data_IF_877929895061
#
_entry.id   IF_877929895061
#
_cell.length_a   1.000
_cell.length_b   1.000
_cell.length_c   1.000
_cell.angle_alpha   90.00
_cell.angle_beta   90.00
_cell.angle_gamma   90.00
#
_symmetry.space_group_name_H-M   'P 1'
#
loop_
_entity.id
_entity.type
_entity.pdbx_description
1 polymer ?
#
# COMPACT_ATOMS: atom_id res chain seq x y z
N UNK A 1 -19.10 -6.88 -3.32
CA UNK A 1 -18.58 -6.11 -2.80
C UNK A 1 -17.51 -4.57 -2.73
N UNK A 2 -15.98 -5.13 -3.25
CA UNK A 2 -15.11 -4.42 -3.50
C UNK A 2 -15.61 -3.66 -4.54
N UNK A 3 -15.85 -3.85 -6.21
CA UNK A 3 -15.98 -3.00 -6.84
C UNK A 3 -17.06 -2.20 -6.63
N UNK A 4 -18.07 -2.45 -6.34
CA UNK A 4 -19.10 -1.57 -5.97
C UNK A 4 -18.71 -0.33 -4.87
N UNK A 5 -18.09 -0.80 -4.65
CA UNK A 5 -17.21 0.12 -3.40
C UNK A 5 -16.07 0.95 -3.54
N UNK A 6 -14.92 0.56 -4.43
CA UNK A 6 -13.86 0.79 -4.79
C UNK A 6 -13.83 1.55 -6.01
N UNK A 7 -14.93 1.14 -6.92
CA UNK A 7 -14.82 1.83 -8.37
C UNK A 7 -15.55 2.62 -8.82
N UNK A 8 -16.03 3.69 -7.71
CA UNK A 8 -17.05 4.26 -8.10
C UNK A 8 -16.70 5.63 -8.66
N UNK A 9 -15.69 6.10 -7.58
CA UNK A 9 -14.80 6.90 -8.31
C UNK A 9 -13.40 7.20 -8.91
N UNK A 10 -12.98 5.93 -9.18
CA UNK A 10 -11.85 5.86 -10.10
C UNK A 10 -11.72 4.60 -10.56
N UNK A 11 -11.01 4.18 -11.29
CA UNK A 11 -10.68 2.66 -12.31
C UNK A 11 -9.89 1.99 -11.51
N UNK A 12 -10.41 0.77 -11.72
CA UNK A 12 -9.65 -0.56 -10.24
C UNK A 12 -7.95 -0.90 -10.53
N UNK A 13 -7.95 0.01 -11.62
CA UNK A 13 -6.42 -0.19 -12.00
C UNK A 13 -5.37 0.68 -11.21
N UNK A 14 -5.77 1.81 -10.45
CA UNK A 14 -4.89 2.04 -9.16
C UNK A 14 -4.60 0.56 -8.16
N UNK A 15 -5.41 0.33 -8.10
CA UNK A 15 -5.25 -1.24 -6.92
C UNK A 15 -3.91 -1.62 -7.99
N UNK A 16 -3.84 -2.42 -8.76
CA UNK A 16 -3.16 -2.91 -9.24
C UNK A 16 -1.73 -2.00 -9.25
N UNK A 17 -1.53 -0.54 -9.51
CA UNK A 17 -0.76 0.08 -9.87
C UNK A 17 0.08 0.63 -8.19
N UNK A 18 -0.49 0.64 -6.98
CA UNK A 18 -0.29 0.66 -5.62
C UNK A 18 -0.72 -0.20 -5.02
N UNK A 19 0.18 -0.97 -4.51
CA UNK A 19 -0.15 -2.41 -4.03
C UNK A 19 0.38 -2.40 -2.44
N UNK A 20 -0.43 -2.59 -1.31
CA UNK A 20 -0.23 -2.10 -0.18
C UNK A 20 -0.30 -3.55 0.94
N UNK A 21 0.48 -3.11 2.08
CA UNK A 21 -0.30 -4.42 2.99
C UNK A 21 -1.62 -3.92 3.72
N UNK A 22 -2.25 -4.79 4.89
CA UNK A 22 -3.62 -4.39 4.95
C UNK A 22 -3.76 -3.03 5.94
N UNK A 23 -2.64 -2.78 6.80
CA UNK A 23 -2.60 -1.58 7.70
C UNK A 23 -2.41 -0.51 6.26
N UNK A 24 -1.04 -0.55 4.82
CA UNK A 24 -1.97 0.56 4.03
C UNK A 24 -3.28 1.05 3.67
N UNK A 25 -3.69 -0.23 3.26
CA UNK A 25 -5.04 -0.37 2.84
C UNK A 25 -5.94 0.17 4.10
N UNK A 26 -5.96 -0.02 4.85
CA UNK A 26 -7.10 0.91 6.00
C UNK A 26 -6.48 2.32 5.99
N UNK A 27 -5.59 2.79 6.03
CA UNK A 27 -5.53 3.98 6.08
C UNK A 27 -5.63 4.94 5.20
N UNK A 28 -5.74 4.30 3.74
CA UNK A 28 -6.05 4.81 2.52
C UNK A 28 -7.62 5.03 2.88
N UNK A 29 -8.14 3.88 2.85
CA UNK A 29 -9.66 4.31 3.40
C UNK A 29 -9.93 5.23 4.40
N UNK A 30 -9.55 5.60 5.35
CA UNK A 30 -9.46 6.15 6.18
C UNK A 30 -9.39 7.58 5.19
N UNK A 31 -8.02 7.99 4.72
CA UNK A 31 -7.83 9.06 4.09
C UNK A 31 -9.11 9.47 3.22
N UNK A 32 -9.51 8.32 2.17
CA UNK A 32 -10.88 8.31 1.51
C UNK A 32 -11.87 8.80 2.14
N UNK A 33 -12.43 8.36 3.46
CA UNK A 33 -13.23 8.82 4.16
C UNK A 33 -13.17 10.28 4.25
N UNK A 34 -11.89 10.66 4.94
CA UNK A 34 -11.91 11.87 5.56
C UNK A 34 -11.74 12.51 4.72
N UNK A 35 -11.45 12.63 3.46
CA UNK A 35 -11.13 13.93 2.54
C UNK A 35 -11.90 13.62 1.32
N UNK A 36 -12.14 12.48 0.46
CA UNK A 36 -12.78 11.95 -0.60
C UNK A 36 -14.12 12.03 -0.98
N UNK A 37 -14.60 12.08 0.15
CA UNK A 37 -16.31 11.69 0.58
C UNK A 37 -16.23 10.25 0.60
N UNK A 38 -15.47 9.19 0.89
CA UNK A 38 -15.97 7.82 0.56
C UNK A 38 -16.94 7.46 1.68
N UNK A 39 -18.00 6.68 1.58
CA UNK A 39 -18.49 6.68 2.80
C UNK A 39 -18.01 5.70 3.97
N UNK A 40 -18.57 5.64 4.76
CA UNK A 40 -18.32 4.49 6.29
C UNK A 40 -18.82 3.03 5.83
N UNK A 41 -18.34 2.50 5.55
CA UNK A 41 -18.31 0.60 6.08
C UNK A 41 -18.91 0.39 6.81
N UNK A 42 -19.73 -0.62 7.53
CA UNK A 42 -20.12 -1.28 8.39
C UNK A 42 -18.82 -2.48 9.06
N UNK A 43 -18.41 -2.49 9.91
CA UNK A 43 -17.36 -3.11 10.51
C UNK A 43 -16.80 -4.78 9.76
N UNK A 44 -17.96 -5.71 8.82
CA UNK A 44 -17.91 -6.44 8.42
C UNK A 44 -17.61 -6.30 7.41
N UNK A 45 -18.29 -5.15 6.44
CA UNK A 45 -17.88 -5.00 5.33
C UNK A 45 -16.18 -4.58 5.25
N UNK A 46 -15.84 -3.75 5.53
CA UNK A 46 -14.95 -3.12 6.12
C UNK A 46 -13.64 -4.80 6.06
N UNK A 47 -13.79 -5.25 6.92
CA UNK A 47 -12.94 -6.60 7.15
C UNK A 47 -12.88 -7.15 5.60
N UNK A 48 -14.01 -7.39 4.93
CA UNK A 48 -13.62 -8.19 3.68
C UNK A 48 -13.33 -7.44 2.40
N UNK A 49 -13.91 -6.41 2.61
CA UNK A 49 -13.03 -5.36 1.70
C UNK A 49 -10.99 -5.54 2.05
N UNK A 50 -10.67 -5.62 3.17
CA UNK A 50 -9.60 -5.57 3.38
C UNK A 50 -8.79 -7.22 3.59
N UNK A 51 -9.59 -7.89 3.62
CA UNK A 51 -9.40 -9.29 3.06
C UNK A 51 -9.04 -9.66 1.78
N UNK A 52 -9.75 -8.82 0.95
CA UNK A 52 -9.46 -9.07 -0.39
C UNK A 52 -8.55 -8.46 -1.00
N UNK A 53 -8.17 -6.62 -0.39
CA UNK A 53 -7.28 -5.99 -0.83
C UNK A 53 -5.81 -6.81 -0.56
N UNK A 54 -5.82 -7.20 0.78
CA UNK A 54 -4.59 -8.13 1.32
C UNK A 54 -4.26 -9.15 0.77
N UNK A 55 -5.32 -9.63 0.04
CA UNK A 55 -4.92 -10.87 -0.55
C UNK A 55 -4.27 -10.99 -1.91
N UNK A 56 -4.67 -9.74 -2.70
CA UNK A 56 -4.78 -9.66 -3.96
C UNK A 56 -3.95 -8.82 -4.54
N UNK A 57 -3.50 -7.82 -3.76
CA UNK A 57 -2.86 -6.10 -3.92
C UNK A 57 -1.62 -6.26 -2.45
N UNK A 58 -1.45 -7.05 -1.98
CA UNK A 58 -0.11 -7.26 -1.11
C UNK A 58 1.46 -7.13 -1.51
N UNK A 59 2.19 -6.11 -1.07
CA UNK A 59 3.11 -5.97 -2.06
C UNK A 59 4.35 -7.12 -2.07
N UNK A 60 4.85 -7.36 -2.62
CA UNK A 60 5.55 -8.54 -3.30
C UNK A 60 7.44 -8.02 -3.85
N UNK A 61 8.03 -8.93 -3.37
CA UNK A 61 9.22 -8.22 -3.07
C UNK A 61 10.21 -8.15 -4.87
N UNK A 62 9.40 -8.25 -5.61
CA UNK A 62 9.50 -8.02 -7.02
C UNK A 62 9.41 -7.09 -7.98
N UNK A 63 7.51 -6.54 -7.22
CA UNK A 63 6.93 -5.73 -7.90
C UNK A 63 6.99 -4.16 -8.12
N UNK A 64 8.47 -3.82 -8.30
CA UNK A 64 8.70 -2.81 -8.53
C UNK A 64 8.61 -1.99 -9.97
N UNK A 65 8.41 -0.76 -9.90
CA UNK A 65 7.84 -0.60 -11.38
C UNK A 65 9.08 -0.15 -12.18
N UNK A 66 10.41 0.17 -11.36
CA UNK A 66 11.71 -0.19 -12.00
C UNK A 66 13.09 -1.00 -10.61
N UNK A 67 13.67 -1.09 -11.40
CA UNK A 67 14.78 -2.16 -10.56
C UNK A 67 15.40 -1.32 -9.15
N UNK A 68 15.08 -1.45 -8.36
CA UNK A 68 15.89 -1.14 -6.86
C UNK A 68 17.34 -0.56 -7.88
N UNK A 69 17.97 0.56 -7.23
CA UNK A 69 19.67 0.84 -7.63
C UNK A 69 20.03 -0.40 -6.88
N UNK A 70 21.15 -0.81 -7.22
CA UNK A 70 22.50 -1.41 -7.29
C UNK A 70 23.08 -1.05 -5.52
N UNK A 71 22.70 -1.96 -4.49
CA UNK A 71 23.43 -1.50 -3.09
C UNK A 71 25.05 -0.48 -3.32
N UNK A 72 25.88 -0.81 -4.32
CA UNK A 72 27.10 0.26 -4.87
C UNK A 72 26.94 1.09 -5.54
N UNK A 73 25.76 1.72 -5.78
CA UNK A 73 25.27 3.03 -5.91
C UNK A 73 23.86 3.84 -5.31
N UNK A 74 23.98 3.50 -3.97
CA UNK A 74 23.46 3.58 -2.65
C UNK A 74 24.48 4.69 -2.31
N UNK A 75 23.61 5.77 -1.58
CA UNK A 75 24.58 6.79 -0.89
C UNK A 75 24.21 6.24 0.69
N UNK A 76 25.41 6.72 1.67
CA UNK A 76 25.50 6.10 2.54
C UNK A 76 24.61 6.68 3.29
N UNK A 77 23.68 5.41 4.57
CA UNK A 77 22.89 6.01 5.25
C UNK A 77 23.03 6.70 6.37
N UNK A 78 22.91 7.83 6.51
CA UNK A 78 22.79 9.08 7.40
C UNK A 78 22.54 8.89 8.65
N UNK A 79 21.40 7.87 8.94
CA UNK A 79 20.96 7.41 10.09
C UNK A 79 21.37 5.90 10.65
N UNK A 80 22.49 5.00 10.07
CA UNK A 80 23.35 4.15 10.60
C UNK A 80 23.52 4.35 11.78
N UNK A 81 23.82 3.47 12.68
CA UNK A 81 24.62 3.56 13.85
C UNK A 81 25.95 3.39 13.92
N UNK A 82 26.86 3.66 14.88
CA UNK A 82 28.54 3.51 14.42
C UNK A 82 29.17 2.22 14.46
N UNK A 83 27.86 1.04 15.24
CA UNK A 83 28.34 -0.42 14.96
C UNK A 83 28.39 -1.07 13.91
N UNK A 84 27.88 -0.49 12.69
CA UNK A 84 27.91 -1.29 11.33
C UNK A 84 28.11 -0.49 10.10
N UNK A 85 29.65 0.34 10.40
CA UNK A 85 30.59 0.54 9.15
C UNK A 85 31.47 -0.43 9.48
N UNK A 86 31.84 -0.88 7.95
CA UNK A 86 32.88 -1.73 8.03
C UNK A 86 34.27 -0.71 8.17
N UNK A 87 35.20 -1.34 8.78
CA UNK A 87 36.44 -0.82 9.28
C UNK A 87 37.46 -0.59 8.07
#
# INVERSE_FOLDING_TARGET
LVKGNCTQCHSAQRFVLQRGSRQLWADIIRWMQKTQGLWQFDPDTEKKILDYLEANYAPSGNNYRRAPISPTFMPPNPFKSPTELPK
#
